data_IF_076131336568
#
_entry.id   IF_076131336568
#
_cell.length_a   1.000
_cell.length_b   1.000
_cell.length_c   1.000
_cell.angle_alpha   90.00
_cell.angle_beta   90.00
_cell.angle_gamma   90.00
#
_symmetry.space_group_name_H-M   'P 1'
#
loop_
_entity.id
_entity.type
_entity.pdbx_description
1 polymer ?
#
# COMPACT_ATOMS: atom_id res chain seq x y z
N UNK A 1 71.46 77.31 -17.53
CA UNK A 1 72.63 77.11 -17.15
C UNK A 1 71.91 75.73 -15.99
N UNK A 2 72.36 74.67 -15.96
CA UNK A 2 72.34 73.20 -14.97
C UNK A 2 71.15 72.50 -15.22
N UNK A 3 71.25 71.60 -14.86
CA UNK A 3 70.27 69.85 -14.70
C UNK A 3 70.40 69.83 -13.47
N UNK A 4 69.32 68.84 -13.06
CA UNK A 4 69.41 67.80 -11.95
C UNK A 4 67.81 67.14 -11.89
N UNK A 5 67.51 65.70 -12.42
CA UNK A 5 68.16 64.65 -11.79
C UNK A 5 66.86 64.45 -10.90
N UNK A 6 65.60 63.59 -11.16
CA UNK A 6 65.01 62.71 -10.48
C UNK A 6 65.45 61.54 -9.91
N UNK A 7 64.97 60.82 -9.19
CA UNK A 7 63.65 60.07 -8.56
C UNK A 7 63.61 59.73 -6.96
N UNK A 8 62.32 59.82 -7.46
CA UNK A 8 61.99 58.45 -5.93
C UNK A 8 61.75 59.18 -4.63
N UNK A 9 60.57 58.41 -4.53
CA UNK A 9 59.72 58.13 -2.74
C UNK A 9 58.31 57.70 -2.71
N UNK A 10 58.11 56.37 -2.78
CA UNK A 10 57.03 55.69 -2.36
C UNK A 10 55.64 55.83 -2.26
N UNK A 11 54.78 55.21 -3.56
CA UNK A 11 53.56 54.73 -3.56
C UNK A 11 53.27 53.88 -2.42
N UNK A 12 51.99 54.28 -1.74
CA UNK A 12 51.32 52.77 -0.76
C UNK A 12 50.15 52.79 -0.82
N UNK A 13 49.74 51.69 -1.20
CA UNK A 13 48.09 51.70 -1.44
C UNK A 13 47.05 52.23 -0.33
N UNK A 14 45.89 52.11 -0.96
CA UNK A 14 44.73 51.89 -0.38
C UNK A 14 43.96 51.67 -1.04
N UNK A 15 43.56 50.21 -1.70
CA UNK A 15 42.17 50.05 -2.18
C UNK A 15 41.18 49.83 -1.48
N UNK A 16 39.55 50.27 -2.37
CA UNK A 16 38.55 49.86 -1.28
C UNK A 16 37.65 50.41 -2.66
N UNK A 17 37.14 49.43 -3.46
CA UNK A 17 35.85 49.93 -3.94
C UNK A 17 34.69 49.09 -3.30
N UNK A 18 33.75 49.93 -3.11
CA UNK A 18 31.97 50.11 -3.41
C UNK A 18 31.67 48.40 -3.15
N UNK A 19 30.72 48.00 -2.28
CA UNK A 19 29.32 47.43 -2.55
C UNK A 19 28.22 47.74 -1.33
N UNK A 20 27.07 48.51 -1.98
CA UNK A 20 25.87 48.38 -1.57
C UNK A 20 24.75 47.48 -1.21
N UNK A 21 24.95 46.47 0.12
CA UNK A 21 24.33 45.25 -0.37
C UNK A 21 22.53 45.45 -0.05
N UNK A 22 22.23 45.33 -1.31
CA UNK A 22 20.55 45.19 -0.75
C UNK A 22 20.35 43.92 -0.63
N UNK A 23 19.82 43.76 0.82
CA UNK A 23 19.33 42.47 1.38
C UNK A 23 18.28 42.42 0.79
N UNK A 24 18.01 41.48 -0.12
CA UNK A 24 16.83 40.32 -0.73
C UNK A 24 16.55 39.99 0.47
N UNK A 25 15.11 39.92 0.78
CA UNK A 25 14.47 38.88 2.05
C UNK A 25 14.01 37.27 1.36
N UNK A 26 14.80 36.96 1.29
CA UNK A 26 14.23 35.53 1.25
C UNK A 26 12.95 35.17 1.08
N UNK A 27 12.60 35.04 -0.60
CA UNK A 27 11.19 34.35 -0.66
C UNK A 27 10.60 33.12 -0.10
N UNK A 28 9.90 33.32 0.78
CA UNK A 28 9.50 32.22 1.35
C UNK A 28 8.84 30.93 0.26
N UNK A 29 9.55 29.58 0.03
CA UNK A 29 10.07 28.78 -0.63
C UNK A 29 8.48 28.57 -0.68
N UNK A 30 7.82 28.49 -1.45
CA UNK A 30 6.83 28.22 -1.81
C UNK A 30 6.61 26.49 -0.92
N UNK A 31 5.79 26.23 -0.53
CA UNK A 31 5.32 25.10 0.41
C UNK A 31 5.51 23.73 -0.72
N UNK A 32 6.21 22.94 -0.69
CA UNK A 32 6.19 21.77 -1.53
C UNK A 32 4.78 21.07 -1.18
N UNK A 33 4.15 20.58 -2.59
CA UNK A 33 2.82 19.87 -2.72
C UNK A 33 3.75 18.28 -2.03
N UNK A 34 2.35 17.32 -1.50
CA UNK A 34 2.65 16.14 -1.03
C UNK A 34 1.56 15.13 -1.27
N UNK A 35 1.67 13.98 -1.51
CA UNK A 35 0.96 12.75 -2.05
C UNK A 35 0.79 11.67 -1.29
N UNK A 36 0.34 11.31 -0.07
CA UNK A 36 0.63 10.33 1.09
C UNK A 36 -0.46 8.85 -0.13
N UNK A 37 -0.14 7.65 -0.63
CA UNK A 37 -1.03 7.15 -1.18
C UNK A 37 -1.50 6.33 0.16
N UNK A 38 -2.86 5.90 0.16
CA UNK A 38 -4.05 5.78 0.69
C UNK A 38 -3.45 3.83 0.83
N UNK A 39 -3.15 3.21 -0.01
CA UNK A 39 -3.48 1.91 -0.11
C UNK A 39 -1.85 1.44 0.29
N UNK A 40 -1.09 1.77 -0.38
CA UNK A 40 0.66 1.39 -0.34
C UNK A 40 1.16 2.46 0.83
N UNK A 41 0.54 3.51 1.35
CA UNK A 41 1.52 4.09 2.29
C UNK A 41 2.91 4.77 2.70
N UNK A 42 3.29 4.92 0.65
CA UNK A 42 4.77 6.01 0.66
C UNK A 42 3.92 7.24 0.41
N UNK A 43 4.97 7.70 0.80
CA UNK A 43 4.64 9.50 0.27
C UNK A 43 5.43 10.00 -0.61
N UNK A 44 5.30 10.87 -1.53
CA UNK A 44 5.58 11.30 -2.46
C UNK A 44 5.76 13.04 -2.48
N UNK A 45 6.78 14.25 -2.51
CA UNK A 45 6.99 15.29 -2.17
C UNK A 45 7.56 15.86 -3.19
N UNK A 46 7.44 17.17 -3.93
CA UNK A 46 7.12 17.93 -4.84
C UNK A 46 7.21 19.29 -4.89
N UNK A 47 8.20 19.87 -5.93
CA UNK A 47 8.21 21.30 -5.88
C UNK A 47 7.58 21.81 -6.41
N UNK A 48 6.96 23.61 -6.70
CA UNK A 48 5.99 23.70 -7.06
C UNK A 48 6.37 23.97 -9.22
N UNK A 49 7.03 23.88 -9.36
CA UNK A 49 7.09 23.82 -10.85
C UNK A 49 6.56 22.19 -11.75
N UNK A 50 6.23 21.60 -10.35
CA UNK A 50 5.09 20.12 -10.75
C UNK A 50 3.95 19.86 -10.58
N UNK A 51 2.52 20.33 -11.68
CA UNK A 51 1.07 20.33 -11.62
C UNK A 51 1.35 19.13 -10.95
N UNK A 52 -0.29 18.28 -10.60
CA UNK A 52 -0.44 17.37 -10.66
C UNK A 52 -1.75 17.36 -11.37
N UNK A 53 -1.43 16.47 -12.84
CA UNK A 53 -2.29 15.70 -13.76
C UNK A 53 -3.02 14.59 -13.88
N UNK A 54 -3.06 13.57 -12.91
CA UNK A 54 -3.51 12.47 -12.77
C UNK A 54 -3.64 11.84 -11.46
N UNK A 55 -4.35 11.74 -10.69
CA UNK A 55 -4.21 10.96 -9.33
C UNK A 55 -5.33 9.93 -9.28
N UNK A 56 -4.94 8.56 -9.72
CA UNK A 56 -5.99 7.62 -9.12
C UNK A 56 -5.32 6.91 -8.02
N UNK A 57 -6.31 5.97 -6.59
CA UNK A 57 -6.05 5.28 -6.39
C UNK A 57 -7.28 4.11 -6.34
N UNK A 58 -6.81 3.35 -5.78
CA UNK A 58 -7.79 1.79 -5.74
C UNK A 58 -7.07 0.53 -4.75
N UNK A 59 -7.76 -0.12 -4.23
CA UNK A 59 -7.39 -1.48 -3.04
C UNK A 59 -6.11 -1.90 -4.22
N UNK A 60 -5.67 -1.95 -5.12
CA UNK A 60 -4.52 -2.34 -5.86
C UNK A 60 -3.46 -1.92 -6.56
N UNK A 61 -3.87 -0.61 -7.00
CA UNK A 61 -3.10 0.48 -6.54
C UNK A 61 -3.32 2.03 -6.48
N UNK A 62 -2.04 2.69 -6.32
CA UNK A 62 -1.46 4.08 -5.95
C UNK A 62 -0.87 4.74 -6.95
N UNK A 63 -1.91 5.57 -7.84
CA UNK A 63 -1.07 6.12 -9.10
C UNK A 63 -1.02 7.44 -9.26
N UNK A 64 -0.07 8.25 -9.47
CA UNK A 64 -0.07 9.69 -9.35
C UNK A 64 0.94 10.25 -10.60
N UNK A 65 0.29 11.10 -11.21
CA UNK A 65 1.20 11.49 -12.39
C UNK A 65 1.25 13.41 -12.39
N UNK A 66 2.57 13.70 -12.52
CA UNK A 66 3.20 14.80 -12.13
C UNK A 66 3.34 15.51 -13.64
N UNK A 67 3.65 16.40 -13.56
CA UNK A 67 3.83 17.02 -15.34
C UNK A 67 4.49 18.88 -14.80
N UNK A 68 5.65 19.25 -15.23
CA UNK A 68 6.11 20.72 -15.45
C UNK A 68 6.04 21.19 -16.54
N UNK A 69 5.26 20.54 -17.98
CA UNK A 69 4.78 21.16 -18.94
C UNK A 69 5.98 20.59 -20.21
N UNK A 70 7.28 19.73 -19.92
CA UNK A 70 8.40 19.57 -20.31
C UNK A 70 8.36 18.05 -20.37
N UNK A 71 8.81 17.59 -19.57
CA UNK A 71 8.81 16.01 -18.82
C UNK A 71 7.26 15.51 -17.93
N UNK A 72 7.18 14.52 -17.61
CA UNK A 72 5.89 13.71 -17.21
C UNK A 72 6.71 12.67 -16.61
N UNK A 73 6.12 12.49 -14.83
CA UNK A 73 6.33 11.58 -14.06
C UNK A 73 5.68 10.61 -13.31
N UNK A 74 5.59 9.66 -13.54
CA UNK A 74 4.18 8.68 -13.11
C UNK A 74 5.05 7.92 -12.02
N UNK A 75 4.26 7.90 -10.79
CA UNK A 75 4.67 6.72 -9.33
C UNK A 75 3.18 5.98 -9.53
N UNK A 76 3.80 4.79 -9.82
CA UNK A 76 2.46 3.60 -9.39
C UNK A 76 3.33 2.65 -8.68
N UNK A 77 2.20 2.68 -7.47
CA UNK A 77 2.64 1.69 -6.12
C UNK A 77 1.31 0.57 -6.82
N UNK A 78 1.71 -0.72 -6.62
CA UNK A 78 0.67 -1.62 -7.12
C UNK A 78 1.57 -3.48 -5.97
N UNK A 79 0.45 -3.98 -6.22
CA UNK A 79 1.07 -5.35 -6.05
C UNK A 79 1.17 -5.85 -6.77
N UNK A 80 2.89 -6.74 -6.30
CA UNK A 80 2.70 -7.81 -7.59
C UNK A 80 4.75 -7.79 -7.28
N UNK A 81 5.37 -8.94 -8.43
CA UNK A 81 6.96 -9.44 -8.18
C UNK A 81 7.07 -9.67 -6.94
N UNK A 82 6.83 -9.85 -6.13
CA UNK A 82 6.79 -10.14 -4.61
C UNK A 82 7.38 -9.30 -3.65
N UNK A 83 7.16 -8.27 -4.27
CA UNK A 83 7.68 -6.57 -3.80
C UNK A 83 9.47 -6.93 -4.05
N UNK A 84 10.21 -7.95 -5.15
CA UNK A 84 11.56 -7.80 -5.41
C UNK A 84 11.20 -6.23 -6.47
N UNK A 85 12.42 -5.09 -6.06
CA UNK A 85 12.68 -4.38 -7.43
C UNK A 85 13.27 -4.74 -8.46
N UNK A 86 13.94 -5.40 -8.32
CA UNK A 86 14.75 -6.15 -9.23
C UNK A 86 14.01 -7.08 -10.54
N UNK A 87 12.93 -7.89 -9.64
CA UNK A 87 12.35 -8.23 -10.35
C UNK A 87 11.07 -7.50 -11.27
N UNK A 88 11.00 -6.59 -10.87
CA UNK A 88 9.97 -5.86 -11.64
C UNK A 88 11.02 -4.67 -12.26
N UNK A 89 11.92 -4.30 -12.13
CA UNK A 89 12.76 -3.39 -12.82
C UNK A 89 13.18 -4.59 -14.48
N UNK A 90 13.57 -6.14 -13.94
CA UNK A 90 13.39 -7.14 -15.02
C UNK A 90 12.36 -6.74 -16.07
N UNK A 91 11.30 -7.23 -15.49
CA UNK A 91 9.51 -7.07 -16.31
C UNK A 91 9.56 -5.95 -17.02
N UNK A 92 9.86 -4.95 -16.71
CA UNK A 92 9.79 -3.42 -16.93
C UNK A 92 11.06 -2.78 -18.16
N UNK A 93 11.74 -4.05 -18.31
CA UNK A 93 12.44 -3.70 -19.86
C UNK A 93 12.29 -3.83 -20.53
N UNK A 94 13.33 -3.89 -22.21
CA UNK A 94 12.67 -4.25 -23.38
C UNK A 94 11.35 -4.66 -23.72
N UNK A 95 11.60 -5.82 -22.96
CA UNK A 95 9.96 -6.33 -23.04
C UNK A 95 8.96 -5.84 -23.15
N UNK A 96 8.68 -4.59 -21.91
CA UNK A 96 7.68 -3.91 -21.78
C UNK A 96 7.10 -2.49 -22.97
N UNK A 97 8.71 -2.39 -23.47
CA UNK A 97 8.10 -1.00 -24.80
C UNK A 97 7.65 -1.97 -25.79
N UNK A 98 8.10 -3.25 -26.14
CA UNK A 98 6.83 -4.15 -27.02
C UNK A 98 5.94 -4.08 -27.31
N UNK A 99 5.60 -4.71 -26.32
CA UNK A 99 3.74 -4.42 -25.81
C UNK A 99 3.06 -2.98 -25.36
N UNK A 100 4.01 -1.61 -25.69
CA UNK A 100 3.73 -0.48 -24.94
C UNK A 100 3.45 0.86 -26.65
N UNK A 101 2.76 1.68 -26.03
CA UNK A 101 2.34 2.81 -27.59
C UNK A 101 4.06 3.42 -27.65
N UNK A 102 5.06 2.43 -26.85
CA UNK A 102 6.75 3.36 -26.98
C UNK A 102 7.43 2.33 -27.70
N UNK A 103 8.01 2.67 -29.48
CA UNK A 103 9.07 2.04 -30.29
C UNK A 103 10.46 2.55 -28.94
N UNK A 104 10.73 0.59 -28.93
CA UNK A 104 12.31 1.12 -28.02
C UNK A 104 13.26 1.66 -29.32
N UNK A 105 13.74 2.27 -29.56
CA UNK A 105 14.93 2.89 -30.40
C UNK A 105 16.63 2.51 -29.47
N UNK A 106 16.53 2.64 -28.79
CA UNK A 106 18.15 2.51 -28.02
C UNK A 106 18.17 2.07 -26.26
N UNK A 107 18.34 1.13 -25.98
CA UNK A 107 18.39 0.78 -24.14
C UNK A 107 19.94 1.57 -24.47
N UNK A 108 19.83 2.25 -22.30
CA UNK A 108 21.07 2.36 -22.09
C UNK A 108 21.79 1.66 -21.18
N UNK A 109 22.62 1.11 -20.78
CA UNK A 109 23.10 0.54 -19.10
C UNK A 109 22.43 1.67 -18.28
N UNK A 110 22.19 1.53 -16.69
CA UNK A 110 22.16 2.15 -15.66
C UNK A 110 23.31 3.25 -15.55
N UNK A 111 22.66 4.23 -15.49
CA UNK A 111 23.82 5.30 -15.24
C UNK A 111 23.84 5.57 -13.83
N UNK A 112 25.47 5.29 -13.38
CA UNK A 112 25.34 5.54 -12.09
C UNK A 112 24.96 7.13 -11.51
N UNK A 113 24.32 7.12 -10.91
CA UNK A 113 23.41 8.59 -9.70
C UNK A 113 24.42 8.18 -8.85
N UNK A 114 25.24 9.34 -8.74
CA UNK A 114 26.02 10.19 -7.67
C UNK A 114 25.60 10.10 -6.09
N UNK A 115 24.30 9.34 -6.53
CA UNK A 115 23.73 9.49 -4.46
C UNK A 115 22.64 8.42 -5.44
N UNK A 116 23.26 7.02 -4.74
CA UNK A 116 21.59 6.17 -4.18
C UNK A 116 20.55 6.59 -4.28
N UNK A 117 19.44 6.24 -4.80
CA UNK A 117 17.84 6.89 -4.41
C UNK A 117 18.13 5.44 -3.22
N UNK A 118 17.85 5.77 -1.79
CA UNK A 118 17.92 5.32 -0.10
C UNK A 118 16.69 4.55 0.15
N UNK A 119 17.05 3.31 0.07
CA UNK A 119 16.03 2.01 1.07
C UNK A 119 16.18 0.89 0.71
N UNK A 120 17.07 0.28 0.03
CA UNK A 120 17.15 -1.08 -0.16
C UNK A 120 18.81 -1.01 -0.41
N UNK A 121 19.93 -2.17 -0.37
CA UNK A 121 21.33 -2.78 -0.25
C UNK A 121 21.63 -3.04 -1.98
N UNK A 122 20.69 -2.51 -2.38
CA UNK A 122 20.58 -2.26 -4.17
C UNK A 122 21.14 -1.02 -4.69
N UNK A 123 22.80 -1.41 -4.82
CA UNK A 123 23.41 -0.20 -5.52
C UNK A 123 23.15 -0.23 -7.29
N UNK A 124 21.90 -0.14 -7.65
CA UNK A 124 20.90 -0.46 -9.11
C UNK A 124 20.58 0.94 -9.44
N UNK A 125 21.44 1.56 -10.11
CA UNK A 125 20.86 3.06 -10.99
C UNK A 125 19.48 2.58 -11.87
N UNK A 126 18.58 3.57 -12.00
CA UNK A 126 17.52 3.46 -12.77
C UNK A 126 17.76 3.09 -14.31
N UNK A 127 16.79 1.97 -15.16
CA UNK A 127 17.00 1.79 -16.29
C UNK A 127 16.76 3.41 -17.08
N UNK A 128 17.42 3.15 -18.25
CA UNK A 128 17.42 4.31 -19.17
C UNK A 128 17.07 3.48 -20.99
N UNK A 129 15.76 4.41 -21.16
CA UNK A 129 15.45 4.17 -22.59
C UNK A 129 15.43 5.43 -23.54
N UNK A 130 16.16 5.06 -25.07
CA UNK A 130 15.56 6.50 -25.58
C UNK A 130 14.27 5.44 -25.88
N UNK A 131 13.06 6.20 -26.38
CA UNK A 131 12.24 5.71 -27.08
C UNK A 131 11.21 6.86 -28.17
N UNK A 132 10.48 6.16 -29.10
CA UNK A 132 9.33 7.37 -29.76
C UNK A 132 8.31 6.45 -29.27
N UNK A 133 7.33 7.85 -29.14
CA UNK A 133 6.12 7.83 -29.23
C UNK A 133 5.40 7.23 -30.63
N UNK A 134 4.52 6.48 -30.44
CA UNK A 134 3.62 6.48 -32.07
C UNK A 134 2.61 7.46 -32.21
N UNK A 135 2.55 8.29 -31.68
CA UNK A 135 1.28 9.37 -31.38
C UNK A 135 1.78 10.34 -31.92
N UNK A 136 3.09 10.50 -31.39
CA UNK A 136 3.74 12.31 -31.76
C UNK A 136 5.26 11.86 -32.36
N UNK A 137 5.64 10.92 -32.74
CA UNK A 137 6.66 10.59 -33.72
C UNK A 137 8.37 11.24 -33.02
N UNK A 138 7.90 11.84 -31.69
CA UNK A 138 9.30 12.47 -30.84
C UNK A 138 9.96 11.52 -29.91
N UNK A 139 11.33 11.62 -30.06
CA UNK A 139 12.20 10.76 -29.23
C UNK A 139 12.11 11.45 -27.73
N UNK A 140 12.33 10.29 -26.88
CA UNK A 140 12.03 11.23 -25.77
C UNK A 140 12.98 9.66 -25.07
N UNK A 141 13.40 10.18 -23.81
CA UNK A 141 13.99 9.38 -22.78
C UNK A 141 12.90 8.88 -21.60
N UNK A 142 12.64 7.68 -21.59
CA UNK A 142 11.89 6.67 -20.42
C UNK A 142 13.03 6.42 -19.35
N UNK A 143 12.41 6.99 -18.19
CA UNK A 143 13.09 6.77 -17.11
C UNK A 143 12.43 5.56 -16.49
N UNK A 144 13.12 4.55 -15.71
CA UNK A 144 12.44 3.29 -14.48
C UNK A 144 13.05 2.98 -14.07
N UNK A 145 12.56 3.19 -12.34
CA UNK A 145 12.56 2.70 -11.19
C UNK A 145 12.05 2.05 -10.40
N UNK A 146 12.11 1.09 -10.36
CA UNK A 146 11.50 0.28 -9.23
C UNK A 146 11.69 0.62 -7.48
N UNK A 147 10.57 0.53 -7.22
CA UNK A 147 11.27 -0.03 -5.18
C UNK A 147 10.24 -0.77 -4.57
N UNK A 148 10.84 -1.43 -3.81
CA UNK A 148 10.38 -2.05 -2.68
C UNK A 148 9.66 -1.45 -1.27
N UNK A 149 8.26 -1.40 -1.70
CA UNK A 149 7.48 -1.75 -0.50
C UNK A 149 7.03 -2.20 0.63
N UNK A 150 7.81 -3.38 0.71
CA UNK A 150 7.58 -4.15 1.66
C UNK A 150 7.66 -5.66 1.11
N UNK A 151 7.16 -6.62 1.23
CA UNK A 151 7.32 -8.46 1.44
C UNK A 151 6.34 -8.87 -0.67
N UNK A 152 5.58 -7.42 -0.63
CA UNK A 152 4.23 -8.09 -1.93
C UNK A 152 4.06 -6.76 -3.02
N UNK A 153 4.77 -5.56 -2.80
CA UNK A 153 4.43 -4.38 -3.61
C UNK A 153 5.50 -3.83 -4.05
N UNK A 154 5.62 -3.02 -5.18
CA UNK A 154 6.70 -2.22 -5.50
C UNK A 154 5.79 -0.99 -5.93
N UNK A 155 6.76 -0.03 -5.76
CA UNK A 155 7.02 1.40 -6.09
C UNK A 155 7.49 1.68 -7.54
N UNK A 156 6.71 1.77 -8.71
CA UNK A 156 7.02 1.61 -10.29
C UNK A 156 7.15 3.25 -10.54
N UNK A 157 8.22 3.71 -10.63
CA UNK A 157 8.80 5.60 -10.58
C UNK A 157 8.83 5.28 -12.22
N UNK A 158 8.46 6.03 -13.12
CA UNK A 158 8.34 5.96 -14.30
C UNK A 158 8.38 7.70 -15.06
N UNK A 159 8.96 8.21 -15.83
CA UNK A 159 9.31 9.33 -16.22
C UNK A 159 9.78 9.32 -18.00
N UNK A 160 8.84 9.94 -18.72
CA UNK A 160 9.37 10.77 -20.07
C UNK A 160 9.50 12.48 -20.07
N UNK A 161 10.54 12.50 -21.16
CA UNK A 161 11.76 13.82 -21.14
C UNK A 161 11.85 13.75 -22.90
N UNK A 162 11.64 14.70 -23.10
CA UNK A 162 12.19 15.09 -24.67
C UNK A 162 13.60 14.68 -24.78
N UNK A 163 14.04 13.98 -25.98
CA UNK A 163 15.36 14.15 -26.04
C UNK A 163 16.32 15.22 -25.71
N UNK A 164 15.84 16.15 -26.50
CA UNK A 164 16.56 17.31 -26.51
C UNK A 164 16.73 17.75 -25.30
N UNK A 165 15.37 17.90 -24.50
CA UNK A 165 15.20 18.47 -22.90
C UNK A 165 15.50 17.61 -21.40
N UNK A 166 16.31 16.82 -21.57
CA UNK A 166 16.91 15.75 -20.56
C UNK A 166 17.76 16.57 -19.98
N UNK A 167 18.95 16.73 -20.54
CA UNK A 167 20.14 17.75 -19.52
C UNK A 167 19.63 18.81 -18.40
N UNK A 168 18.56 19.87 -19.04
CA UNK A 168 17.32 20.76 -17.93
C UNK A 168 17.03 20.16 -17.44
N UNK A 169 16.27 18.88 -17.40
CA UNK A 169 15.23 18.06 -16.60
C UNK A 169 15.86 17.48 -15.87
N UNK A 170 16.85 16.82 -15.52
CA UNK A 170 17.92 15.71 -14.33
C UNK A 170 17.52 16.93 -13.51
N UNK A 171 17.58 18.11 -12.91
CA UNK A 171 17.53 18.73 -11.38
C UNK A 171 16.40 18.61 -10.69
N UNK A 172 15.52 18.34 -12.01
CA UNK A 172 13.87 18.96 -11.21
C UNK A 172 13.31 17.32 -11.21
N UNK A 173 13.75 15.93 -12.10
CA UNK A 173 13.59 14.86 -11.80
C UNK A 173 14.07 14.24 -10.60
N UNK A 174 15.70 14.51 -10.20
CA UNK A 174 16.44 14.18 -9.23
C UNK A 174 15.71 14.70 -7.77
N UNK A 175 14.77 15.74 -7.73
CA UNK A 175 14.59 16.25 -6.72
C UNK A 175 13.50 15.28 -6.36
N UNK A 176 12.79 15.14 -7.30
CA UNK A 176 11.20 14.15 -7.06
C UNK A 176 11.37 12.98 -6.74
N UNK A 177 12.52 12.69 -7.43
CA UNK A 177 12.97 11.00 -6.45
C UNK A 177 13.45 10.56 -5.26
N UNK A 178 14.28 11.93 -4.90
CA UNK A 178 14.74 12.17 -3.61
C UNK A 178 14.07 12.12 -2.73
N UNK A 179 12.62 12.81 -2.70
CA UNK A 179 11.81 13.41 -1.70
C UNK A 179 11.05 12.22 -1.77
N UNK A 180 10.84 11.06 -2.15
CA UNK A 180 9.96 9.55 -2.40
C UNK A 180 10.62 9.34 -1.00
N UNK A 181 9.40 9.10 -0.12
CA UNK A 181 9.77 8.61 1.19
C UNK A 181 8.57 6.83 1.00
N UNK A 182 9.13 5.97 1.42
CA UNK A 182 8.89 4.79 1.12
C UNK A 182 8.17 3.98 2.91
N UNK A 183 7.07 3.62 3.01
CA UNK A 183 6.38 3.11 4.09
C UNK A 183 7.58 2.23 4.95
N UNK A 184 7.62 1.76 6.57
CA UNK A 184 8.17 1.50 7.06
C UNK A 184 8.39 -0.32 6.54
N UNK A 185 9.08 -1.12 6.67
CA UNK A 185 9.09 -2.24 6.17
C UNK A 185 7.84 -3.49 7.01
N UNK A 186 6.61 -3.08 6.57
CA UNK A 186 5.89 -4.02 6.91
C UNK A 186 6.42 -5.45 7.86
N UNK A 187 6.43 -5.98 9.05
CA UNK A 187 6.40 -7.19 9.55
C UNK A 187 5.92 -8.56 8.72
N UNK A 188 6.94 -9.19 8.17
CA UNK A 188 6.48 -10.67 7.31
C UNK A 188 5.24 -11.54 8.09
N UNK A 189 4.11 -11.29 7.50
CA UNK A 189 3.15 -12.89 7.94
C UNK A 189 3.04 -13.37 7.09
N UNK A 190 3.39 -14.90 7.02
CA UNK A 190 3.38 -15.69 5.83
C UNK A 190 2.49 -15.84 5.41
N UNK A 191 1.98 -15.60 4.21
CA UNK A 191 1.07 -16.04 3.46
C UNK A 191 1.34 -17.24 2.37
N UNK A 192 1.03 -18.25 2.70
CA UNK A 192 1.12 -19.55 2.05
C UNK A 192 0.08 -19.96 0.47
N UNK A 193 0.84 -19.74 -0.71
CA UNK A 193 0.28 -19.74 -1.75
C UNK A 193 1.05 -20.18 -3.03
N UNK A 194 1.19 -20.65 -3.68
CA UNK A 194 1.47 -20.83 -5.06
C UNK A 194 0.85 -20.42 -6.19
N UNK A 195 0.90 -18.79 -6.47
CA UNK A 195 0.20 -17.94 -6.87
C UNK A 195 -0.40 -16.95 -6.48
N UNK A 196 -0.33 -15.66 -7.05
CA UNK A 196 -0.44 -14.40 -6.49
C UNK A 196 -1.36 -13.79 -7.38
N UNK A 197 -3.25 -14.33 -7.49
CA UNK A 197 -4.21 -13.67 -7.58
C UNK A 197 -4.46 -12.30 -6.93
N UNK A 198 -5.63 -11.59 -7.50
CA UNK A 198 -5.91 -10.39 -6.72
C UNK A 198 -6.45 -10.65 -5.40
N UNK A 199 -6.90 -12.04 -5.20
CA UNK A 199 -7.62 -12.03 -4.40
C UNK A 199 -6.89 -13.06 -2.92
N UNK A 200 -5.38 -13.18 -2.98
CA UNK A 200 -4.15 -13.26 -2.20
C UNK A 200 -3.64 -11.89 -2.28
N UNK A 201 -3.55 -11.03 -3.04
CA UNK A 201 -3.30 -9.84 -2.41
C UNK A 201 -3.61 -9.21 -1.57
N UNK A 202 -5.00 -9.13 -1.90
CA UNK A 202 -6.34 -8.39 -0.88
C UNK A 202 -5.92 -9.38 0.27
N UNK A 203 -5.86 -10.62 0.46
CA UNK A 203 -6.08 -11.33 1.65
C UNK A 203 -4.76 -10.74 2.64
N UNK A 204 -3.64 -10.70 1.88
CA UNK A 204 -2.09 -10.68 2.63
C UNK A 204 -2.33 -8.87 3.53
N UNK A 205 -2.73 -8.00 2.46
CA UNK A 205 -3.12 -6.42 2.84
C UNK A 205 -4.37 -6.23 4.23
N UNK A 206 -5.23 -7.08 3.70
CA UNK A 206 -6.03 -7.13 4.89
C UNK A 206 -5.44 -7.79 6.35
N UNK A 207 -4.70 -9.11 6.30
CA UNK A 207 -4.03 -9.64 7.09
C UNK A 207 -3.31 -8.71 7.67
N UNK A 208 -2.29 -8.23 7.60
CA UNK A 208 -1.81 -7.32 7.80
C UNK A 208 -2.40 -5.84 8.74
N UNK A 209 -3.39 -5.49 8.16
CA UNK A 209 -3.79 -4.36 8.85
C UNK A 209 -4.99 -4.74 9.96
N UNK A 210 -5.60 -5.78 10.09
CA UNK A 210 -6.09 -6.26 11.31
C UNK A 210 -5.18 -6.81 12.22
N UNK A 211 -4.24 -7.40 12.16
CA UNK A 211 -3.24 -7.37 12.90
C UNK A 211 -2.60 -6.51 13.58
N UNK A 212 -2.32 -5.12 12.58
CA UNK A 212 -1.67 -3.85 13.05
C UNK A 212 -2.90 -3.32 14.10
N UNK A 213 -4.48 -3.10 13.73
CA UNK A 213 -5.12 -3.10 14.28
C UNK A 213 -5.51 -4.02 15.91
N UNK A 214 -5.28 -4.92 15.73
CA UNK A 214 -5.52 -6.08 17.37
C UNK A 214 -3.90 -5.40 17.97
N UNK A 215 -2.36 -5.73 17.37
CA UNK A 215 -1.19 -5.47 17.74
C UNK A 215 -1.44 -3.90 18.62
N UNK A 216 -2.22 -3.12 18.22
CA UNK A 216 -2.22 -1.76 19.19
C UNK A 216 -3.10 -1.96 20.18
N UNK A 217 -4.04 -2.32 20.07
CA UNK A 217 -5.06 -2.89 20.94
C UNK A 217 -4.91 -3.85 22.13
N UNK A 218 -3.61 -4.78 21.94
CA UNK A 218 -3.05 -5.48 22.80
C UNK A 218 -1.92 -4.46 23.41
N UNK A 219 -1.40 -3.62 22.86
CA UNK A 219 -0.23 -2.62 23.27
C UNK A 219 -1.17 -2.03 24.60
N UNK A 220 -1.94 -1.69 24.27
CA UNK A 220 -3.37 -0.83 25.40
C UNK A 220 -3.28 -1.68 26.37
N UNK A 221 -3.20 -2.50 26.35
CA UNK A 221 -3.64 -3.57 27.59
C UNK A 221 -2.36 -4.12 27.93
N UNK A 222 -1.19 -3.74 27.76
CA UNK A 222 0.41 -4.54 28.39
C UNK A 222 0.26 -5.64 27.87
N UNK A 223 -0.26 -6.23 26.63
CA UNK A 223 -0.35 -7.65 26.56
C UNK A 223 0.62 -7.83 24.94
N UNK A 224 0.56 -8.52 24.49
CA UNK A 224 1.43 -9.08 23.06
C UNK A 224 0.06 -10.06 22.44
N UNK A 225 0.03 -9.16 21.44
CA UNK A 225 -0.93 -9.99 20.12
C UNK A 225 -0.35 -10.84 19.57
N UNK A 226 -0.61 -12.54 19.81
CA UNK A 226 -0.01 -13.48 18.81
C UNK A 226 -1.23 -13.36 17.53
N UNK A 227 -0.07 -12.75 16.45
CA UNK A 227 -0.80 -12.99 14.76
C UNK A 227 -0.47 -14.14 14.29
N UNK A 228 -2.18 -14.48 14.27
CA UNK A 228 -2.91 -15.74 13.28
C UNK A 228 -1.66 -15.82 11.84
N UNK A 229 -1.52 -17.24 11.31
CA UNK A 229 -1.24 -17.49 10.19
C UNK A 229 -2.50 -17.51 9.22
N UNK A 230 -1.99 -16.65 7.88
CA UNK A 230 -3.16 -16.73 7.06
C UNK A 230 -3.16 -17.54 5.65
N UNK A 231 -4.04 -18.42 5.28
CA UNK A 231 -3.95 -19.44 4.20
C UNK A 231 -5.45 -19.40 3.57
N UNK A 232 -4.77 -18.67 2.29
CA UNK A 232 -5.99 -19.26 1.22
C UNK A 232 -5.93 -20.37 0.44
N UNK A 233 -6.44 -21.56 0.71
CA UNK A 233 -6.54 -22.73 0.12
C UNK A 233 -7.87 -23.03 -1.08
N UNK A 234 -6.81 -24.08 -2.06
CA UNK A 234 -7.74 -24.37 -3.21
C UNK A 234 -7.93 -25.76 -3.29
N UNK A 235 -9.18 -25.88 -3.29
CA UNK A 235 -9.83 -27.40 -3.01
C UNK A 235 -9.56 -27.70 -1.68
N UNK A 236 -9.47 -29.00 -1.19
CA UNK A 236 -9.59 -30.14 -0.09
C UNK A 236 -8.16 -29.87 0.24
N UNK A 237 -8.03 -29.00 1.29
CA UNK A 237 -6.38 -28.85 2.05
C UNK A 237 -6.63 -29.56 3.59
N UNK A 238 -5.67 -29.50 3.78
CA UNK A 238 -5.64 -30.01 5.89
C UNK A 238 -5.29 -28.58 5.99
N UNK A 239 -5.83 -28.44 7.31
CA UNK A 239 -5.79 -27.33 8.26
C UNK A 239 -4.72 -27.64 9.45
N UNK A 240 -4.58 -27.11 10.79
CA UNK A 240 -4.17 -27.70 11.68
C UNK A 240 -5.45 -28.03 12.46
N UNK A 241 -6.51 -28.00 12.24
CA UNK A 241 -7.98 -28.75 12.75
C UNK A 241 -8.73 -29.77 11.97
N UNK A 242 -8.21 -30.27 10.96
CA UNK A 242 -8.55 -31.25 9.71
C UNK A 242 -8.64 -30.85 8.81
N UNK A 243 -9.65 -31.50 7.70
CA UNK A 243 -9.49 -31.11 6.17
C UNK A 243 -10.91 -29.91 6.32
N UNK A 244 -10.07 -29.27 5.34
CA UNK A 244 -11.58 -27.41 4.66
C UNK A 244 -12.47 -28.09 4.12
N UNK A 245 -13.49 -28.20 4.44
CA UNK A 245 -14.51 -28.88 3.65
C UNK A 245 -15.13 -28.23 2.53
N UNK A 246 -15.32 -28.45 1.00
CA UNK A 246 -15.87 -27.48 0.20
C UNK A 246 -17.06 -26.60 0.89
N UNK A 247 -17.11 -25.32 1.04
CA UNK A 247 -18.21 -24.75 1.87
C UNK A 247 -18.20 -23.84 2.84
N UNK A 248 -16.86 -23.70 3.66
CA UNK A 248 -16.54 -22.86 4.10
C UNK A 248 -15.82 -21.89 3.72
N UNK A 249 -16.24 -20.58 4.09
CA UNK A 249 -16.13 -19.64 3.35
C UNK A 249 -14.81 -18.79 4.06
N UNK A 250 -14.63 -19.19 5.26
CA UNK A 250 -13.34 -18.59 6.30
C UNK A 250 -13.43 -19.51 7.50
N UNK A 251 -12.27 -19.87 7.96
CA UNK A 251 -12.57 -20.16 9.90
C UNK A 251 -11.18 -20.18 10.71
N UNK A 252 -11.16 -19.65 11.72
CA UNK A 252 -9.89 -20.13 12.42
C UNK A 252 -9.91 -20.98 13.04
N UNK A 253 -8.80 -21.64 13.09
CA UNK A 253 -8.00 -22.80 13.71
C UNK A 253 -7.32 -22.62 15.17
N UNK A 254 -7.77 -23.11 16.35
CA UNK A 254 -7.15 -22.61 17.85
C UNK A 254 -6.07 -23.56 17.48
N UNK A 255 -5.70 -24.62 17.15
CA UNK A 255 -4.67 -25.67 17.32
C UNK A 255 -3.39 -25.08 17.12
N UNK A 256 -3.47 -24.47 15.99
CA UNK A 256 -2.15 -23.55 15.22
C UNK A 256 -2.10 -22.33 14.83
N UNK A 257 -2.97 -21.73 15.28
CA UNK A 257 -3.32 -19.85 15.10
C UNK A 257 -3.55 -19.78 13.81
N UNK A 258 -4.17 -20.56 13.17
CA UNK A 258 -4.46 -20.35 11.43
C UNK A 258 -5.81 -19.51 11.12
N UNK A 259 -5.85 -18.78 10.06
CA UNK A 259 -6.76 -18.84 9.80
C UNK A 259 -6.83 -19.13 8.12
N UNK A 260 -7.85 -19.78 7.51
CA UNK A 260 -8.00 -20.48 6.55
C UNK A 260 -9.20 -19.97 5.99
N UNK A 261 -9.21 -19.54 4.76
CA UNK A 261 -9.95 -18.97 3.44
C UNK A 261 -10.00 -19.98 1.64
N UNK A 262 -11.63 -20.52 1.85
CA UNK A 262 -11.67 -21.08 0.49
C UNK A 262 -11.71 -19.96 -0.60
N UNK A 263 -10.82 -20.62 -1.60
CA UNK A 263 -10.25 -19.04 -2.76
C UNK A 263 -11.26 -19.15 -3.79
N UNK A 264 -12.03 -20.31 -3.56
CA UNK A 264 -13.21 -20.31 -4.78
C UNK A 264 -14.47 -19.64 -3.89
N UNK A 265 -14.76 -20.12 -2.66
CA UNK A 265 -15.74 -19.13 -1.92
C UNK A 265 -15.62 -17.65 -2.12
N UNK A 266 -14.00 -17.01 -1.88
CA UNK A 266 -14.24 -15.28 -2.20
C UNK A 266 -14.42 -15.33 -3.90
N UNK A 267 -13.87 -15.60 -4.54
CA UNK A 267 -14.09 -15.24 -5.65
C UNK A 267 -15.32 -15.59 -6.48
N UNK A 268 -15.92 -16.19 -5.94
CA UNK A 268 -17.50 -16.87 -6.59
C UNK A 268 -18.59 -15.46 -5.74
N UNK A 269 -18.42 -15.61 -4.86
CA UNK A 269 -19.55 -15.17 -3.93
C UNK A 269 -19.49 -13.68 -3.04
N UNK A 270 -17.71 -13.71 -2.78
CA UNK A 270 -17.87 -12.59 -2.02
C UNK A 270 -17.51 -11.31 -2.55
N UNK A 271 -16.33 -11.64 -3.39
CA UNK A 271 -15.83 -10.47 -4.33
C UNK A 271 -17.28 -10.29 -5.15
N UNK A 272 -17.64 -10.40 -5.88
CA UNK A 272 -18.77 -10.28 -6.50
C UNK A 272 -19.70 -9.51 -5.87
N UNK A 273 -20.34 -9.75 -5.28
CA UNK A 273 -21.25 -8.82 -4.02
C UNK A 273 -21.15 -8.01 -3.16
N UNK A 274 -19.63 -8.43 -2.16
CA UNK A 274 -19.50 -7.30 -1.67
C UNK A 274 -17.97 -6.75 -1.47
N UNK A 275 -17.45 -7.13 -2.73
CA UNK A 275 -16.15 -6.77 -3.03
C UNK A 275 -15.16 -6.95 -1.86
N UNK A 276 -13.80 -6.17 -1.98
CA UNK A 276 -12.61 -6.76 -1.04
C UNK A 276 -12.72 -6.37 0.15
N UNK A 277 -14.01 -5.54 0.68
CA UNK A 277 -14.76 -5.09 1.54
C UNK A 277 -15.23 -6.06 2.61
N UNK A 278 -15.51 -7.25 1.46
CA UNK A 278 -16.23 -8.78 2.11
C UNK A 278 -14.84 -9.45 2.73
N UNK A 279 -14.03 -9.46 2.06
CA UNK A 279 -12.56 -10.06 2.81
C UNK A 279 -12.23 -9.56 3.59
N UNK A 280 -12.04 -8.30 3.72
CA UNK A 280 -11.59 -7.64 5.20
C UNK A 280 -12.32 -7.86 6.60
N UNK A 281 -13.63 -8.00 6.32
CA UNK A 281 -14.41 -8.03 7.55
C UNK A 281 -14.69 -9.57 7.42
N UNK A 282 -14.36 -10.46 6.83
CA UNK A 282 -14.44 -11.32 7.27
C UNK A 282 -13.49 -12.06 7.84
N UNK A 283 -11.82 -11.68 7.66
CA UNK A 283 -10.69 -11.58 8.10
C UNK A 283 -10.54 -11.14 9.27
N UNK A 284 -11.72 -10.07 9.61
CA UNK A 284 -11.31 -9.30 10.85
C UNK A 284 -12.52 -9.88 11.76
N UNK A 285 -13.19 -10.63 11.53
CA UNK A 285 -14.49 -12.20 11.80
C UNK A 285 -13.21 -12.84 12.05
N UNK A 286 -12.49 -13.66 11.96
CA UNK A 286 -11.47 -14.80 12.39
C UNK A 286 -10.50 -14.17 13.35
N UNK A 287 -9.89 -12.92 13.17
CA UNK A 287 -8.94 -12.27 13.90
C UNK A 287 -9.68 -12.54 15.00
N UNK A 288 -11.22 -11.92 15.08
CA UNK A 288 -11.77 -11.62 16.22
C UNK A 288 -11.90 -13.32 17.12
N UNK A 289 -11.64 -13.87 16.69
CA UNK A 289 -11.36 -15.72 17.20
C UNK A 289 -10.52 -16.13 17.57
N UNK A 290 -9.07 -15.31 17.23
CA UNK A 290 -7.68 -15.27 17.51
C UNK A 290 -7.94 -14.65 19.04
N UNK A 291 -8.17 -13.10 19.12
CA UNK A 291 -8.54 -12.49 20.08
C UNK A 291 -9.50 -13.00 21.38
N UNK A 292 -10.53 -13.60 21.09
CA UNK A 292 -11.18 -14.21 21.93
C UNK A 292 -10.76 -15.36 23.09
N UNK A 293 -9.35 -16.24 22.14
CA UNK A 293 -8.89 -17.73 22.66
C UNK A 293 -7.80 -17.18 23.31
N UNK A 294 -6.78 -15.22 22.79
CA UNK A 294 -5.62 -15.27 23.56
C UNK A 294 -6.38 -13.87 25.04
N UNK A 295 -7.14 -13.97 24.91
CA UNK A 295 -8.01 -13.26 26.17
C UNK A 295 -8.47 -14.18 26.77
N UNK A 296 -8.86 -15.62 27.10
CA UNK A 296 -9.27 -16.76 27.26
C UNK A 296 -10.87 -16.65 27.48
N UNK A 297 -10.97 -16.15 26.60
CA UNK A 297 -12.81 -16.81 26.54
C UNK A 297 -12.56 -17.51 25.46
N UNK A 298 -13.57 -18.91 25.72
CA UNK A 298 -13.77 -19.98 25.32
C UNK A 298 -15.07 -19.84 24.52
N UNK A 299 -14.79 -19.60 22.74
CA UNK A 299 -15.85 -18.59 22.19
C UNK A 299 -16.64 -19.30 21.05
N UNK A 300 -16.52 -21.18 20.65
CA UNK A 300 -16.83 -21.87 19.98
C UNK A 300 -18.52 -22.13 20.51
N UNK A 301 -19.53 -20.65 20.43
CA UNK A 301 -20.24 -20.83 21.02
C UNK A 301 -21.31 -19.72 20.12
N UNK A 302 -23.06 -19.61 19.77
CA UNK A 302 -23.25 -18.55 19.37
C UNK A 302 -22.49 -16.89 20.02
N UNK A 303 -22.78 -17.22 21.20
CA UNK A 303 -21.89 -15.91 21.83
C UNK A 303 -20.76 -15.29 21.21
N UNK A 304 -19.92 -16.48 21.24
CA UNK A 304 -18.32 -16.16 20.49
C UNK A 304 -18.74 -15.88 19.33
N UNK A 305 -19.18 -16.32 18.06
CA UNK A 305 -19.34 -15.88 16.99
C UNK A 305 -20.21 -14.42 16.67
N UNK A 306 -21.05 -14.01 17.73
CA UNK A 306 -21.71 -12.70 17.41
C UNK A 306 -20.87 -11.65 18.47
N UNK A 307 -19.53 -12.42 19.10
CA UNK A 307 -18.97 -11.42 19.50
C UNK A 307 -17.56 -10.78 18.80
N UNK A 308 -17.11 -11.98 17.69
CA UNK A 308 -16.45 -12.01 16.64
C UNK A 308 -17.04 -11.07 16.00
N UNK A 309 -18.47 -11.14 14.86
CA UNK A 309 -18.70 -9.73 14.34
C UNK A 309 -18.61 -8.56 14.88
N UNK A 310 -19.44 -8.09 15.94
CA UNK A 310 -19.22 -6.45 17.00
C UNK A 310 -17.70 -6.72 16.76
N UNK A 311 -16.36 -7.71 17.60
CA UNK A 311 -15.13 -7.25 16.89
C UNK A 311 -14.57 -6.67 15.41
N UNK A 312 -15.42 -7.11 14.32
CA UNK A 312 -15.30 -7.57 13.16
C UNK A 312 -15.66 -5.87 12.74
N UNK A 313 -17.04 -5.54 13.52
CA UNK A 313 -17.35 -4.16 12.96
C UNK A 313 -16.64 -2.73 13.74
N UNK A 314 -15.97 -3.21 14.92
CA UNK A 314 -15.26 -2.56 15.43
C UNK A 314 -13.68 -1.71 14.28
N UNK A 315 -13.21 -2.98 14.05
CA UNK A 315 -11.97 -2.92 13.22
C UNK A 315 -12.46 -2.19 12.41
N UNK A 316 -13.68 -2.32 11.63
CA UNK A 316 -13.94 -1.93 9.92
C UNK A 316 -14.34 -0.46 10.11
N UNK A 317 -14.53 -0.17 11.40
CA UNK A 317 -14.99 1.41 11.55
C UNK A 317 -13.82 2.30 11.38
N UNK A 318 -12.59 1.26 11.78
CA UNK A 318 -11.43 2.39 11.57
C UNK A 318 -10.80 2.48 9.92
N UNK A 319 -11.34 1.60 8.98
CA UNK A 319 -11.13 1.62 7.74
C UNK A 319 -11.61 2.74 7.33
N UNK A 320 -12.48 3.46 7.76
CA UNK A 320 -13.58 4.55 6.96
C UNK A 320 -12.41 5.39 7.96
N UNK A 321 -12.28 5.45 9.19
CA UNK A 321 -11.85 6.83 9.99
C UNK A 321 -10.55 6.99 9.07
N UNK A 322 -9.64 5.92 8.45
CA UNK A 322 -8.59 5.91 7.49
C UNK A 322 -8.44 5.80 6.13
N UNK A 323 -9.99 6.55 5.35
CA UNK A 323 -10.37 6.28 4.06
C UNK A 323 -9.67 5.51 3.31
N UNK A 324 -9.63 3.67 3.74
CA UNK A 324 -9.69 2.77 3.35
C UNK A 324 -10.88 1.78 2.41
N UNK A 325 -12.30 3.13 2.97
CA UNK A 325 -13.87 2.24 2.44
C UNK A 325 -14.40 3.25 2.88
N UNK A 326 -15.47 3.82 2.04
CA UNK A 326 -16.28 4.84 2.38
C UNK A 326 -17.58 3.94 2.93
N UNK A 327 -18.17 5.13 3.99
CA UNK A 327 -19.55 4.49 4.28
C UNK A 327 -20.64 3.68 3.91
N UNK A 328 -20.79 3.96 2.20
CA UNK A 328 -22.06 3.08 1.77
C UNK A 328 -21.43 1.40 1.49
N UNK A 329 -20.24 1.44 1.34
CA UNK A 329 -19.52 0.36 1.26
C UNK A 329 -19.39 -0.80 2.63
N UNK A 330 -19.81 -0.35 3.76
CA UNK A 330 -19.76 -0.71 5.21
C UNK A 330 -21.36 -0.79 5.23
N UNK A 331 -22.12 -0.08 4.73
CA UNK A 331 -23.79 -0.45 4.98
C UNK A 331 -23.93 -1.49 4.54
N UNK A 332 -23.44 -2.31 3.21
CA UNK A 332 -23.77 -3.56 2.90
C UNK A 332 -23.08 -4.27 3.23
N UNK A 333 -21.89 -4.26 4.42
CA UNK A 333 -21.50 -5.30 5.04
C UNK A 333 -22.19 -5.93 6.32
N UNK A 334 -23.05 -4.83 7.06
CA UNK A 334 -24.21 -5.67 7.82
C UNK A 334 -25.12 -6.68 7.42
N UNK A 335 -25.34 -6.64 5.51
CA UNK A 335 -25.69 -7.64 5.21
C UNK A 335 -25.21 -9.33 4.61
N UNK A 336 -23.63 -8.85 4.49
CA UNK A 336 -22.82 -9.87 4.70
C UNK A 336 -22.75 -10.62 5.35
N UNK A 337 -22.69 -10.20 6.80
CA UNK A 337 -22.95 -10.62 8.47
C UNK A 337 -24.21 -11.72 8.06
N UNK A 338 -25.02 -10.66 8.11
CA UNK A 338 -26.65 -11.00 7.72
C UNK A 338 -26.96 -12.51 7.48
N UNK A 339 -26.30 -12.74 6.05
CA UNK A 339 -26.42 -13.24 4.66
C UNK A 339 -26.07 -14.94 5.22
N UNK A 340 -24.98 -14.62 6.11
CA UNK A 340 -24.18 -15.68 6.92
C UNK A 340 -25.15 -16.54 8.33
N UNK A 341 -26.47 -16.32 7.98
CA UNK A 341 -26.96 -16.23 9.76
C UNK A 341 -27.42 -17.46 9.49
N UNK A 342 -28.23 -17.99 10.87
CA UNK A 342 -28.53 -19.53 10.52
C UNK A 342 -29.79 -19.75 10.12
N UNK A 343 -30.70 -18.79 9.85
CA UNK A 343 -31.46 -18.36 9.20
C UNK A 343 -31.41 -17.86 7.71
N UNK A 344 -30.27 -18.00 7.07
CA UNK A 344 -30.18 -17.24 5.60
C UNK A 344 -29.32 -18.10 4.72
N UNK A 345 -29.13 -19.19 5.34
CA UNK A 345 -28.27 -20.16 4.53
C UNK A 345 -29.22 -20.66 3.60
N UNK A 346 -28.58 -20.89 2.44
CA UNK A 346 -29.22 -21.67 1.21
C UNK A 346 -29.14 -23.35 1.24
N UNK A 347 -30.44 -23.60 1.31
CA UNK A 347 -30.90 -25.62 0.87
C UNK A 347 -29.23 -26.35 0.29
N UNK A 348 -28.25 -25.64 -0.20
CA UNK A 348 -27.08 -26.15 -0.22
C UNK A 348 -26.18 -26.75 1.10
N UNK A 349 -26.62 -26.11 2.17
CA UNK A 349 -26.19 -26.38 3.22
C UNK A 349 -26.71 -27.60 4.03
N UNK A 350 -26.93 -28.70 3.59
CA UNK A 350 -27.62 -29.76 4.04
C UNK A 350 -26.88 -30.60 5.55
N UNK A 351 -27.16 -30.02 6.76
CA UNK A 351 -27.05 -30.97 7.59
C UNK A 351 -27.61 -30.26 8.84
N UNK A 352 -28.37 -31.61 9.24
CA UNK A 352 -28.91 -30.85 10.75
C UNK A 352 -27.86 -30.55 11.67
N UNK A 353 -27.07 -30.15 11.84
CA UNK A 353 -25.63 -30.37 12.67
C UNK A 353 -25.23 -28.43 12.43
N UNK A 354 -25.73 -27.89 11.71
CA UNK A 354 -26.09 -26.18 11.78
C UNK A 354 -26.71 -25.08 12.77
N UNK A 355 -27.83 -26.09 12.84
CA UNK A 355 -28.53 -25.65 13.89
C UNK A 355 -28.05 -24.75 14.91
N UNK A 356 -28.44 -23.41 14.98
CA UNK A 356 -27.69 -22.63 16.40
C UNK A 356 -26.01 -22.12 16.59
N UNK A 357 -25.24 -22.16 15.32
CA UNK A 357 -24.14 -22.09 15.69
C UNK A 357 -23.71 -20.82 15.44
N UNK A 358 -24.13 -19.70 14.80
CA UNK A 358 -23.81 -18.19 14.27
C UNK A 358 -24.71 -17.56 14.58
N UNK A 359 -25.72 -17.94 14.92
CA UNK A 359 -26.74 -16.55 15.35
C UNK A 359 -27.86 -16.43 13.72
N UNK A 360 -28.96 -15.94 14.47
CA UNK A 360 -29.92 -15.29 13.63
C UNK A 360 -28.98 -14.35 12.23
N UNK A 361 -29.67 -14.24 10.84
CA UNK A 361 -29.26 -12.67 10.30
C UNK A 361 -28.89 -11.91 11.00
N UNK A 362 -30.51 -11.41 11.47
CA UNK A 362 -30.50 -10.03 12.64
C UNK A 362 -29.53 -9.99 13.93
N UNK A 363 -29.37 -11.12 14.45
CA UNK A 363 -28.33 -10.70 15.30
C UNK A 363 -26.87 -10.51 14.89
N UNK A 364 -26.57 -11.36 14.06
CA UNK A 364 -25.38 -10.99 13.22
C UNK A 364 -25.29 -9.42 13.19
N UNK A 365 -25.92 -9.02 11.94
CA UNK A 365 -26.19 -7.69 11.43
C UNK A 365 -25.69 -6.92 12.47
N UNK A 366 -26.63 -7.06 13.65
CA UNK A 366 -26.98 -6.25 15.05
C UNK A 366 -25.27 -5.91 15.33
N UNK A 367 -24.87 -6.79 16.09
CA UNK A 367 -23.57 -7.06 16.56
C UNK A 367 -22.42 -6.38 15.75
N UNK A 368 -22.58 -7.06 13.98
CA UNK A 368 -21.74 -6.43 13.67
C UNK A 368 -21.85 -4.53 13.71
N UNK A 369 -22.68 -3.96 13.67
CA UNK A 369 -23.36 -2.41 13.50
C UNK A 369 -23.14 -1.92 14.98
N UNK A 370 -23.35 -2.57 16.21
CA UNK A 370 -22.90 -2.65 17.20
C UNK A 370 -21.28 -2.16 17.28
N UNK A 371 -20.22 -2.86 16.63
CA UNK A 371 -19.07 -2.94 16.87
C UNK A 371 -18.98 -1.28 15.90
N UNK A 372 -19.65 -1.45 15.31
CA UNK A 372 -18.74 -0.59 14.08
C UNK A 372 -19.09 0.99 14.45
N UNK A 373 -20.22 1.22 15.79
CA UNK A 373 -20.93 1.96 16.21
C UNK A 373 -20.28 2.28 17.36
N UNK A 374 -19.97 1.58 17.83
CA UNK A 374 -19.11 2.05 19.58
C UNK A 374 -17.95 1.30 19.94
N UNK A 375 -17.26 0.91 19.13
CA UNK A 375 -15.40 0.29 19.26
C UNK A 375 -15.71 -1.14 20.12
N UNK A 376 -14.44 -1.66 19.99
CA UNK A 376 -14.07 -2.83 20.69
C UNK A 376 -15.04 -3.24 22.41
N UNK A 377 -14.76 -2.37 23.01
CA UNK A 377 -15.37 -1.69 24.59
C UNK A 377 -16.73 -2.21 24.92
N UNK A 378 -18.08 -2.33 23.63
CA UNK A 378 -18.91 -2.46 23.20
C UNK A 378 -19.51 -4.11 22.81
N UNK A 379 -18.25 -4.68 22.70
CA UNK A 379 -18.32 -6.08 22.17
C UNK A 379 -18.18 -6.86 23.52
N UNK A 380 -18.04 -6.66 24.83
CA UNK A 380 -17.78 -7.05 25.85
C UNK A 380 -16.82 -8.13 26.28
N UNK A 381 -14.95 -7.76 25.58
CA UNK A 381 -14.44 -8.16 26.23
C UNK A 381 -13.39 -7.59 27.23
N UNK A 382 -14.06 -7.22 28.22
CA UNK A 382 -13.76 -6.71 29.16
C UNK A 382 -12.15 -5.46 29.32
N UNK A 383 -12.39 -4.48 28.18
CA UNK A 383 -11.47 -3.86 27.72
C UNK A 383 -11.80 -2.59 28.34
N UNK A 384 -11.76 -2.39 29.31
CA UNK A 384 -12.10 -1.35 30.30
C UNK A 384 -11.01 -0.53 31.11
#
# INVERSE_FOLDING_TARGET
MSRRITPLIVLTLLVGFTHASALTRPTAAAAASSYEAPVHRHTISWSPEWDQTALTSDITSDRLTLSNGVSTATFRATFGFGGDADACSFALGDDFFAMSPYELLQSYPPMPLSVPLHGDTSAVAPDMYVVRTSTVGEDQIAYVDCRSLGTESVLISFALVPLDAWEGQLAALRSLWRDVKLPPPALPGKVGGTGVTPLTAATVWFAADVNAFWTGAFEDLSETFRVPSYTVVEGTRGSGCGEVWPGVVAFYCPLNAGIYMDDRWLSTYILPEYGVAGIAAILAHEAGHAVQLQLGEISFSRRGELQADCLAGAYMATTVERGIFDQATIDGLANLFGDFGDNAVPSFWDTDAFEESHGTSQQRSTLFQRGYLSGVAACGLGLE
#
